data_IF_747853394284
#
_entry.id   IF_747853394284
#
_cell.length_a   1.000
_cell.length_b   1.000
_cell.length_c   1.000
_cell.angle_alpha   90.00
_cell.angle_beta   90.00
_cell.angle_gamma   90.00
#
_symmetry.space_group_name_H-M   'P 1'
#
loop_
_entity.id
_entity.type
_entity.pdbx_description
1 polymer ?
#
# COMPACT_ATOMS: atom_id res chain seq x y z
N UNK A 1 -20.73 -44.99 -17.36
CA UNK A 1 -21.05 -44.48 -15.84
C UNK A 1 -19.67 -44.09 -15.14
N UNK A 2 -18.58 -44.64 -15.66
CA UNK A 2 -17.00 -44.36 -14.59
C UNK A 2 -16.53 -42.96 -15.63
N UNK A 3 -16.74 -42.35 -16.45
CA UNK A 3 -16.83 -40.73 -16.90
C UNK A 3 -16.73 -40.00 -16.68
N UNK A 4 -17.50 -40.02 -15.94
CA UNK A 4 -18.64 -38.86 -15.18
C UNK A 4 -18.08 -38.53 -14.04
N UNK A 5 -17.50 -39.35 -12.79
CA UNK A 5 -17.08 -38.94 -11.50
C UNK A 5 -15.67 -38.57 -12.12
N UNK A 6 -14.35 -38.57 -13.22
CA UNK A 6 -13.51 -37.83 -13.30
C UNK A 6 -14.14 -36.32 -13.99
N UNK A 7 -14.86 -35.87 -14.52
CA UNK A 7 -14.81 -34.59 -14.66
C UNK A 7 -15.78 -33.51 -13.71
N UNK A 8 -15.94 -34.73 -12.15
CA UNK A 8 -16.33 -33.81 -11.13
C UNK A 8 -14.85 -33.63 -10.13
N UNK A 9 -13.91 -34.46 -10.14
CA UNK A 9 -13.10 -34.27 -9.32
C UNK A 9 -12.00 -33.32 -10.11
N UNK A 10 -11.95 -33.26 -11.12
CA UNK A 10 -10.72 -32.20 -11.83
C UNK A 10 -11.36 -30.88 -11.64
N UNK A 11 -12.74 -30.78 -12.15
CA UNK A 11 -13.75 -29.53 -12.22
C UNK A 11 -13.32 -28.91 -10.50
N UNK A 12 -13.40 -29.70 -9.69
CA UNK A 12 -13.62 -29.47 -7.96
C UNK A 12 -12.01 -28.80 -7.95
N UNK A 13 -10.69 -29.67 -8.94
CA UNK A 13 -9.94 -29.29 -8.22
C UNK A 13 -9.25 -27.65 -8.80
N UNK A 14 -9.59 -27.14 -9.92
CA UNK A 14 -9.72 -26.02 -10.65
C UNK A 14 -10.32 -24.53 -9.97
N UNK A 15 -11.78 -25.10 -9.58
CA UNK A 15 -12.46 -24.37 -8.64
C UNK A 15 -11.74 -24.29 -6.84
N UNK A 16 -11.03 -24.93 -6.16
CA UNK A 16 -10.18 -24.82 -4.96
C UNK A 16 -9.35 -24.08 -5.97
N UNK A 17 -8.39 -24.40 -6.86
CA UNK A 17 -7.15 -23.54 -7.00
C UNK A 17 -7.58 -21.71 -7.46
N UNK A 18 -8.72 -22.15 -7.84
CA UNK A 18 -9.58 -20.89 -8.28
C UNK A 18 -9.64 -19.63 -6.99
N UNK A 19 -10.28 -20.44 -5.71
CA UNK A 19 -10.90 -20.11 -4.71
C UNK A 19 -9.72 -19.57 -3.48
N UNK A 20 -8.68 -19.86 -4.07
CA UNK A 20 -7.79 -18.97 -2.71
C UNK A 20 -8.24 -18.21 -2.67
N UNK A 21 -8.96 -17.65 -2.00
CA UNK A 21 -9.19 -16.20 -1.80
C UNK A 21 -8.19 -15.05 -1.37
N UNK A 22 -7.07 -14.62 -2.09
CA UNK A 22 -5.59 -14.21 -1.64
C UNK A 22 -5.77 -13.17 -1.10
N UNK A 23 -4.75 -13.71 0.07
CA UNK A 23 -4.67 -12.50 1.28
C UNK A 23 -3.79 -11.38 0.87
N UNK A 24 -4.77 -10.26 0.57
CA UNK A 24 -3.64 -9.48 0.16
C UNK A 24 -2.66 -9.24 1.15
N UNK A 25 -1.50 -9.93 0.25
CA UNK A 25 0.34 -9.61 1.61
C UNK A 25 0.51 -8.14 1.48
N UNK A 26 0.90 -7.68 2.57
CA UNK A 26 1.36 -6.75 2.60
C UNK A 26 2.63 -6.45 3.34
N UNK A 27 3.53 -5.86 2.84
CA UNK A 27 5.10 -5.52 3.67
C UNK A 27 4.98 -4.03 4.33
N UNK A 28 5.02 -4.92 5.81
CA UNK A 28 5.29 -3.61 6.24
C UNK A 28 6.30 -2.85 5.89
N UNK A 29 6.88 -1.48 5.80
CA UNK A 29 7.41 -0.49 5.56
C UNK A 29 8.05 0.21 6.89
N UNK A 30 7.68 0.13 7.87
CA UNK A 30 7.70 1.07 9.04
C UNK A 30 8.52 0.23 9.94
N UNK A 31 9.52 1.01 10.95
CA UNK A 31 9.69 1.77 12.08
C UNK A 31 9.65 3.01 12.11
N UNK A 32 9.18 3.74 12.24
CA UNK A 32 8.82 5.55 12.44
C UNK A 32 10.07 5.69 12.92
N UNK A 33 11.77 6.15 12.42
CA UNK A 33 12.45 6.43 12.89
C UNK A 33 12.96 6.95 14.85
N UNK A 34 13.90 6.81 15.01
CA UNK A 34 14.03 6.84 16.69
C UNK A 34 14.26 8.60 16.51
N UNK A 35 14.33 9.63 15.44
CA UNK A 35 14.78 11.12 16.15
C UNK A 35 14.70 11.84 14.26
N UNK A 36 13.96 13.29 14.77
CA UNK A 36 14.52 14.12 13.75
C UNK A 36 15.60 14.83 13.74
N UNK A 37 16.15 15.30 12.35
CA UNK A 37 16.41 16.61 12.81
C UNK A 37 16.23 17.72 11.64
N UNK A 38 15.52 18.11 11.41
CA UNK A 38 15.04 19.20 10.67
C UNK A 38 13.86 20.42 11.90
N UNK A 39 14.51 21.81 10.97
CA UNK A 39 13.65 22.99 11.53
C UNK A 39 12.50 22.94 11.65
N UNK A 40 11.37 22.66 12.50
CA UNK A 40 10.05 22.81 13.26
C UNK A 40 9.56 21.43 13.70
N UNK A 41 9.88 20.58 13.67
CA UNK A 41 9.27 18.94 14.37
C UNK A 41 9.91 18.69 15.01
N UNK A 42 9.05 18.06 16.24
CA UNK A 42 9.99 17.51 17.07
C UNK A 42 8.63 15.70 16.49
N UNK A 43 9.40 14.61 16.71
CA UNK A 43 9.16 13.01 16.43
C UNK A 43 9.26 13.05 17.67
N UNK A 44 8.15 12.00 18.50
CA UNK A 44 8.63 11.47 19.76
C UNK A 44 8.20 10.13 19.13
N UNK A 45 9.18 9.03 19.68
CA UNK A 45 8.84 7.81 19.09
C UNK A 45 8.02 6.40 20.10
N UNK A 46 8.30 7.25 21.07
CA UNK A 46 7.09 6.67 22.48
C UNK A 46 5.88 6.45 21.34
N UNK A 47 5.04 7.45 21.40
CA UNK A 47 3.85 7.73 20.49
C UNK A 47 3.71 7.69 19.49
N UNK A 48 5.13 7.89 18.75
CA UNK A 48 5.01 7.96 17.43
C UNK A 48 4.08 9.30 17.01
N UNK A 49 4.46 10.39 17.19
CA UNK A 49 3.35 11.56 17.48
C UNK A 49 4.32 12.58 16.40
N UNK A 50 4.57 13.10 15.44
CA UNK A 50 4.89 14.36 14.99
C UNK A 50 4.01 15.91 15.50
N UNK A 51 4.94 16.69 15.94
CA UNK A 51 4.17 18.19 16.64
C UNK A 51 5.54 18.97 15.96
N UNK A 52 5.11 19.91 15.97
CA UNK A 52 5.55 21.89 15.52
C UNK A 52 5.10 22.42 14.37
N UNK A 53 5.64 22.96 13.71
CA UNK A 53 5.13 23.76 12.67
C UNK A 53 5.90 23.66 11.64
N UNK A 54 5.37 23.50 10.31
CA UNK A 54 5.47 23.39 9.16
C UNK A 54 6.24 23.98 8.61
N UNK A 55 7.50 23.46 8.51
CA UNK A 55 8.44 24.43 7.67
C UNK A 55 9.04 23.46 6.36
N UNK A 56 9.69 24.22 5.32
CA UNK A 56 9.73 23.41 3.83
C UNK A 56 11.43 22.69 4.46
N UNK A 57 10.99 21.18 3.90
CA UNK A 57 12.54 20.85 4.30
C UNK A 57 12.49 19.80 5.71
N UNK A 58 11.30 19.88 6.23
CA UNK A 58 11.13 19.27 7.56
C UNK A 58 11.18 17.75 7.03
N UNK A 59 12.04 17.10 7.29
CA UNK A 59 12.10 15.56 7.40
C UNK A 59 12.10 14.77 8.36
N UNK A 60 11.28 13.73 8.01
CA UNK A 60 11.54 12.73 8.97
C UNK A 60 12.21 11.27 8.39
N UNK A 61 13.27 10.74 8.61
CA UNK A 61 14.31 9.49 8.38
C UNK A 61 13.28 8.35 9.31
N UNK A 62 13.22 7.16 8.65
CA UNK A 62 13.21 5.78 9.39
C UNK A 62 14.30 5.86 9.70
N UNK A 63 14.46 4.62 10.91
CA UNK A 63 15.87 4.03 11.41
C UNK A 63 16.31 3.04 10.13
N UNK A 64 17.41 3.14 10.38
CA UNK A 64 18.04 2.24 9.09
C UNK A 64 17.17 1.09 9.03
N UNK A 65 16.87 0.28 7.80
CA UNK A 65 16.63 -1.01 7.30
C UNK A 65 17.02 -1.50 6.61
N UNK A 66 16.94 -2.91 6.65
CA UNK A 66 17.80 -3.68 5.83
C UNK A 66 16.57 -3.88 4.34
N UNK A 67 17.20 -4.00 3.75
CA UNK A 67 16.18 -3.64 2.00
C UNK A 67 15.18 -4.20 1.98
N UNK A 68 14.24 -3.55 1.37
CA UNK A 68 12.82 -4.39 1.28
C UNK A 68 12.52 -4.42 -0.47
N UNK A 69 12.19 -5.93 -0.40
CA UNK A 69 11.80 -6.43 -2.13
C UNK A 69 10.10 -6.21 -2.20
N UNK A 70 9.74 -5.03 -2.59
CA UNK A 70 8.34 -5.42 -2.91
C UNK A 70 7.92 -6.04 -4.15
N UNK A 71 8.49 -6.78 -5.08
CA UNK A 71 8.27 -7.71 -5.75
C UNK A 71 7.52 -8.97 -5.53
N UNK A 72 7.86 -9.10 -4.43
CA UNK A 72 7.66 -10.14 -3.61
C UNK A 72 6.02 -10.01 -2.82
N UNK A 73 4.88 -8.73 -2.89
CA UNK A 73 4.11 -8.62 -2.73
C UNK A 73 3.13 -9.73 -3.58
N UNK A 74 2.06 -10.21 -3.54
CA UNK A 74 1.29 -11.43 -3.80
C UNK A 74 0.70 -10.25 -4.71
N UNK A 75 -0.07 -10.78 -5.98
CA UNK A 75 -0.53 -10.10 -6.88
C UNK A 75 0.15 -8.63 -7.63
N UNK A 76 1.55 -8.78 -7.24
CA UNK A 76 2.59 -7.55 -8.07
C UNK A 76 2.47 -8.24 -9.53
N UNK A 77 1.65 -7.77 -10.15
CA UNK A 77 1.71 -7.84 -11.51
C UNK A 77 2.44 -6.15 -12.73
N UNK A 78 3.37 -5.58 -11.56
CA UNK A 78 3.91 -4.44 -11.74
C UNK A 78 3.74 -3.26 -10.80
N UNK A 79 4.49 -2.42 -11.31
CA UNK A 79 4.76 -1.23 -10.65
C UNK A 79 2.50 -0.80 -10.41
N UNK A 80 2.24 -0.71 -11.29
CA UNK A 80 0.97 -0.27 -11.46
C UNK A 80 0.05 -0.31 -10.11
N UNK A 81 -0.07 -2.13 -9.77
CA UNK A 81 -0.43 -2.48 -8.84
C UNK A 81 -0.46 -2.18 -7.43
N UNK A 82 0.99 -1.52 -7.54
CA UNK A 82 1.15 -0.75 -6.14
C UNK A 82 0.29 0.12 -5.21
N UNK A 83 0.43 -0.25 -4.05
CA UNK A 83 -0.46 0.78 -2.61
C UNK A 83 0.62 1.18 -2.22
N UNK A 84 0.60 2.23 -1.70
CA UNK A 84 0.93 2.64 -0.13
C UNK A 84 -0.19 2.93 0.73
N UNK A 85 0.09 2.36 1.93
CA UNK A 85 -1.11 2.52 3.09
C UNK A 85 -0.30 3.09 4.58
N UNK A 86 -0.78 4.31 4.45
CA UNK A 86 -0.65 4.84 5.54
C UNK A 86 -1.51 4.68 6.76
N UNK A 87 -1.40 4.51 8.08
CA UNK A 87 -2.41 4.13 8.89
C UNK A 87 -1.48 5.37 10.05
N UNK A 88 -2.98 6.47 10.55
CA UNK A 88 -2.89 6.99 11.71
C UNK A 88 -3.78 8.69 11.40
N UNK A 89 -3.54 9.63 12.42
CA UNK A 89 -4.32 10.62 12.68
C UNK A 89 -3.69 11.66 12.82
N UNK A 90 -4.52 12.67 12.07
CA UNK A 90 -3.93 14.40 12.69
C UNK A 90 -4.86 14.41 13.06
N UNK A 91 -4.68 15.72 13.92
CA UNK A 91 -5.55 16.93 14.79
C UNK A 91 -5.30 18.36 14.05
N UNK A 92 -4.14 18.14 13.79
CA UNK A 92 -3.57 19.17 13.23
C UNK A 92 -2.23 19.12 12.31
N UNK A 93 -2.05 19.95 11.02
CA UNK A 93 -3.26 21.00 10.40
C UNK A 93 -4.31 19.40 9.63
N UNK A 94 -5.58 20.39 9.59
CA UNK A 94 -6.48 19.49 8.25
C UNK A 94 -6.81 19.81 7.59
N UNK A 95 -5.59 20.49 7.03
CA UNK A 95 -5.20 21.24 5.26
C UNK A 95 -3.40 20.95 4.62
N UNK A 96 -3.85 21.14 3.64
CA UNK A 96 -2.53 20.43 2.32
C UNK A 96 -2.46 19.42 2.54
N UNK A 97 -1.17 18.80 1.52
CA UNK A 97 -0.63 17.72 1.45
C UNK A 97 0.98 17.63 2.48
N UNK A 98 0.98 16.42 2.50
CA UNK A 98 2.31 15.71 2.70
C UNK A 98 2.96 14.79 2.09
N UNK A 99 4.10 14.70 1.63
CA UNK A 99 5.12 13.22 0.75
C UNK A 99 5.43 12.39 1.56
N UNK A 100 5.08 11.01 1.02
CA UNK A 100 6.15 10.26 1.51
C UNK A 100 6.95 9.69 0.28
N UNK A 101 8.33 9.70 0.37
CA UNK A 101 9.49 9.60 -0.54
C UNK A 101 9.71 7.97 -0.21
N UNK A 102 9.56 7.06 -1.09
CA UNK A 102 10.33 6.04 -0.85
C UNK A 102 12.27 6.06 -1.78
N UNK A 103 13.25 5.86 -1.21
CA UNK A 103 14.41 5.54 -1.63
C UNK A 103 14.71 3.88 -2.11
N UNK A 104 15.13 3.88 -3.26
CA UNK A 104 15.56 2.70 -3.85
C UNK A 104 16.90 2.64 -4.12
N UNK A 105 17.44 1.26 -3.69
CA UNK A 105 18.89 1.95 -4.20
C UNK A 105 19.74 1.87 -4.64
N UNK A 106 19.45 2.43 -5.96
CA UNK A 106 19.60 2.69 -6.86
C UNK A 106 19.88 4.38 -7.06
N UNK A 107 19.70 4.91 -5.15
CA UNK A 107 20.11 6.59 -4.95
C UNK A 107 18.67 7.53 -5.86
N UNK A 108 17.53 6.08 -6.10
CA UNK A 108 16.48 7.16 -6.46
C UNK A 108 14.99 7.15 -5.74
N UNK A 109 14.68 8.22 -6.02
CA UNK A 109 13.40 8.73 -5.25
C UNK A 109 12.22 8.58 -5.52
N UNK A 110 11.13 8.05 -5.25
CA UNK A 110 9.64 7.90 -5.56
C UNK A 110 9.08 8.56 -4.42
N UNK A 111 7.88 10.01 -4.63
CA UNK A 111 6.98 10.49 -3.69
C UNK A 111 5.85 10.22 -4.15
N UNK A 112 5.10 9.76 -2.85
CA UNK A 112 3.82 10.14 -3.28
C UNK A 112 2.84 11.21 -1.50
N UNK A 113 1.96 11.63 -2.76
CA UNK A 113 1.43 12.81 -1.80
C UNK A 113 0.33 11.94 -1.17
N UNK A 114 0.13 12.72 0.05
CA UNK A 114 -1.31 12.28 1.14
C UNK A 114 -1.70 13.67 1.47
N UNK A 115 -2.64 14.03 1.69
CA UNK A 115 -3.91 14.85 2.37
C UNK A 115 -4.28 14.84 3.81
N UNK A 116 -3.67 15.75 4.86
CA UNK A 116 -3.81 15.88 5.72
C UNK A 116 -5.31 15.45 6.60
N UNK A 117 -6.20 16.34 5.38
CA UNK A 117 -7.46 15.62 5.92
C UNK A 117 -7.88 14.45 5.46
N UNK A 118 -7.27 13.66 5.38
CA UNK A 118 -7.84 12.31 4.84
C UNK A 118 -7.39 11.85 6.28
N UNK A 119 -6.33 12.23 7.47
CA UNK A 119 -6.66 11.65 8.50
C UNK A 119 -7.41 12.21 9.56
N UNK A 120 -8.62 11.36 9.76
CA UNK A 120 -9.42 12.40 11.00
C UNK A 120 -8.52 12.47 12.28
N UNK A 121 -9.23 12.92 13.50
CA UNK A 121 -8.82 12.68 14.64
C UNK A 121 -9.16 11.57 15.21
N UNK A 122 -9.80 10.53 14.36
CA UNK A 122 -9.84 8.65 14.68
C UNK A 122 -8.59 8.09 13.82
N UNK A 123 -8.37 7.30 14.20
CA UNK A 123 -7.31 6.20 13.52
C UNK A 123 -8.00 6.34 12.27
N UNK A 124 -7.19 6.28 11.38
CA UNK A 124 -7.61 6.24 9.57
C UNK A 124 -6.64 5.28 9.10
N UNK A 125 -6.58 4.43 8.08
CA UNK A 125 -5.81 3.99 7.34
C UNK A 125 -5.91 4.70 5.88
N UNK A 126 -5.37 5.47 5.07
CA UNK A 126 -5.31 5.95 3.81
C UNK A 126 -4.54 5.28 2.89
N UNK A 127 -5.40 4.84 1.89
CA UNK A 127 -4.44 4.06 0.79
C UNK A 127 -4.19 4.42 -0.58
N UNK A 128 -3.66 5.19 -1.20
CA UNK A 128 -2.86 6.03 -2.20
C UNK A 128 -1.95 4.74 -3.33
N UNK A 129 -2.38 4.83 -4.50
CA UNK A 129 -1.77 4.42 -6.00
C UNK A 129 -0.55 5.29 -5.50
N UNK A 130 0.85 4.30 -5.66
CA UNK A 130 2.29 4.68 -6.03
C UNK A 130 2.17 5.32 -7.84
N UNK A 131 2.72 6.41 -7.80
CA UNK A 131 2.42 7.10 -8.82
C UNK A 131 3.85 6.48 -9.98
N UNK A 132 3.32 5.71 -10.79
CA UNK A 132 4.93 5.16 -11.37
C UNK A 132 5.18 5.91 -12.78
N UNK A 133 4.20 6.57 -12.97
CA UNK A 133 4.61 7.73 -14.04
C UNK A 133 5.43 8.70 -13.78
N UNK A 134 5.67 8.93 -12.55
CA UNK A 134 6.57 9.87 -11.99
C UNK A 134 7.88 8.93 -11.47
N UNK A 135 7.85 7.84 -11.47
CA UNK A 135 8.90 7.11 -11.43
C UNK A 135 10.17 6.87 -11.85
N UNK A 136 11.15 7.65 -11.53
CA UNK A 136 12.44 7.99 -12.49
C UNK A 136 12.79 6.50 -12.78
N UNK A 137 13.59 6.77 -13.87
CA UNK A 137 14.34 5.71 -14.84
C UNK A 137 15.16 4.99 -13.63
N UNK A 138 15.45 3.32 -13.82
CA UNK A 138 16.00 2.94 -12.98
C UNK A 138 15.73 2.78 -11.31
N UNK A 139 14.57 2.99 -10.75
CA UNK A 139 13.64 2.94 -9.60
C UNK A 139 13.84 1.33 -9.24
N UNK A 140 14.60 1.17 -8.20
CA UNK A 140 14.71 -0.05 -8.00
C UNK A 140 13.65 -0.52 -6.97
N UNK A 141 12.68 -1.43 -7.74
CA UNK A 141 11.05 -2.23 -6.72
C UNK A 141 11.66 -3.04 -5.84
N UNK A 142 13.01 -3.84 -6.62
CA UNK A 142 14.04 -4.94 -5.76
C UNK A 142 14.46 -4.75 -4.36
N UNK A 143 14.60 -3.71 -4.02
CA UNK A 143 15.84 -2.90 -3.50
C UNK A 143 15.04 -1.97 -3.09
N UNK A 144 14.38 -1.44 -2.10
CA UNK A 144 14.17 -0.50 -1.42
C UNK A 144 14.68 0.05 -0.40
N UNK A 145 15.45 0.97 0.10
CA UNK A 145 16.24 1.01 1.38
C UNK A 145 15.98 2.18 2.40
N UNK A 146 14.94 2.95 2.33
CA UNK A 146 14.30 3.79 3.34
C UNK A 146 13.41 4.35 2.69
N UNK A 147 12.84 5.23 3.48
CA UNK A 147 11.46 6.35 2.80
C UNK A 147 11.81 7.38 3.70
N UNK A 148 11.73 8.75 2.86
CA UNK A 148 10.88 9.80 4.43
C UNK A 148 9.82 10.42 4.10
N UNK A 149 9.36 11.22 5.40
CA UNK A 149 8.40 12.26 5.42
C UNK A 149 8.61 13.85 4.90
N UNK A 150 7.85 13.98 4.14
CA UNK A 150 7.85 15.34 3.94
C UNK A 150 6.82 16.69 4.18
N UNK A 151 6.88 16.96 5.25
CA UNK A 151 5.46 17.78 5.52
C UNK A 151 4.54 18.82 5.04
N UNK A 152 5.49 19.18 3.60
CA UNK A 152 5.57 20.07 2.47
C UNK A 152 5.20 22.00 2.95
N UNK A 153 6.09 22.29 3.80
CA UNK A 153 6.69 23.19 4.39
C UNK A 153 4.98 24.65 4.41
N UNK A 154 3.76 24.20 5.00
CA UNK A 154 3.22 25.31 4.74
C UNK A 154 2.42 26.29 5.91
N UNK A 155 3.53 25.89 6.75
CA UNK A 155 3.48 27.09 7.83
C UNK A 155 2.77 27.27 8.79
N UNK A 156 1.91 25.65 9.10
CA UNK A 156 0.76 25.35 9.99
C UNK A 156 1.65 24.79 11.15
N UNK A 157 0.70 24.68 12.12
CA UNK A 157 0.69 23.66 13.05
C UNK A 157 0.01 22.45 12.76
N UNK A 158 1.68 21.04 12.78
CA UNK A 158 1.48 19.79 13.00
C UNK A 158 0.96 19.32 14.38
N UNK A 159 0.13 17.91 14.28
CA UNK A 159 0.09 17.16 15.40
C UNK A 159 -0.73 15.93 14.85
N UNK A 160 0.04 14.92 14.55
CA UNK A 160 -0.69 13.95 13.72
C UNK A 160 0.34 12.96 14.37
N UNK A 161 0.03 11.75 14.17
CA UNK A 161 0.35 10.72 15.26
C UNK A 161 0.37 8.90 13.83
N UNK A 162 1.10 8.72 13.41
CA UNK A 162 1.30 7.49 12.37
C UNK A 162 2.05 6.78 12.87
N UNK A 163 1.27 5.40 12.52
CA UNK A 163 1.62 3.64 13.51
C UNK A 163 1.75 3.00 12.31
N UNK A 164 1.59 3.21 11.26
CA UNK A 164 2.06 2.14 10.34
C UNK A 164 2.32 2.46 9.07
N UNK A 165 3.25 2.12 8.43
CA UNK A 165 3.30 2.43 6.60
C UNK A 165 3.70 0.87 5.99
N UNK A 166 2.53 0.44 5.27
CA UNK A 166 3.22 -0.23 4.51
C UNK A 166 2.83 -0.03 2.71
N UNK A 167 3.03 -1.37 2.53
CA UNK A 167 2.74 -1.46 0.67
C UNK A 167 2.01 -2.80 0.41
N UNK A 168 1.20 -3.01 -0.52
CA UNK A 168 0.58 -3.92 -0.74
C UNK A 168 0.61 -4.02 -2.73
N UNK A 169 0.18 -5.20 -3.17
CA UNK A 169 -0.14 -4.98 -4.29
C UNK A 169 -2.01 -5.57 -4.83
N UNK A 170 -2.28 -4.70 -5.27
CA UNK A 170 -3.62 -5.10 -5.95
C UNK A 170 -3.91 -5.62 -7.04
N UNK A 171 -4.49 -6.95 -6.93
CA UNK A 171 -4.87 -7.39 -8.38
C UNK A 171 -5.70 -6.40 -9.54
N UNK A 172 -5.35 -6.69 -10.95
CA UNK A 172 -5.69 -5.90 -11.77
C UNK A 172 -7.63 -6.07 -12.12
N UNK A 173 -7.46 -5.28 -12.62
CA UNK A 173 -9.51 -5.32 -12.69
C UNK A 173 -9.81 -6.43 -13.26
N UNK A 174 -9.17 -6.49 -14.39
CA UNK A 174 -9.36 -7.90 -15.43
C UNK A 174 -9.04 -8.94 -14.39
N UNK A 175 -8.60 -9.54 -13.40
CA UNK A 175 -8.38 -10.59 -12.53
C UNK A 175 -9.88 -10.66 -12.04
N UNK A 176 -10.45 -9.87 -11.64
CA UNK A 176 -11.75 -9.72 -10.96
C UNK A 176 -13.07 -9.69 -12.16
N UNK A 177 -12.50 -9.84 -13.43
CA UNK A 177 -13.38 -9.43 -14.65
C UNK A 177 -13.52 -11.33 -14.67
N UNK A 178 -12.27 -11.88 -14.81
CA UNK A 178 -12.34 -13.08 -15.03
C UNK A 178 -13.16 -14.21 -14.21
N UNK A 179 -12.80 -13.07 -12.97
CA UNK A 179 -13.36 -14.14 -11.44
C UNK A 179 -15.03 -14.01 -11.45
N UNK A 180 -15.60 -12.76 -11.65
CA UNK A 180 -16.77 -12.66 -12.33
C UNK A 180 -17.39 -13.54 -13.14
N UNK A 181 -17.07 -13.50 -14.65
CA UNK A 181 -17.19 -13.96 -15.66
C UNK A 181 -17.21 -15.78 -15.60
N UNK A 182 -16.58 -15.89 -15.05
CA UNK A 182 -16.18 -17.52 -13.95
C UNK A 182 -17.53 -18.35 -13.56
N UNK A 183 -17.32 -16.51 -12.55
CA UNK A 183 -18.75 -17.67 -11.27
C UNK A 183 -20.30 -17.58 -12.43
N UNK A 184 -20.19 -16.32 -12.84
CA UNK A 184 -21.86 -16.50 -13.86
C UNK A 184 -22.17 -17.70 -14.92
N UNK A 185 -20.70 -17.98 -15.86
CA UNK A 185 -20.69 -19.15 -16.44
C UNK A 185 -21.05 -20.47 -16.14
N UNK A 186 -20.88 -20.59 -14.65
CA UNK A 186 -20.47 -21.99 -14.13
C UNK A 186 -22.26 -21.71 -13.41
N UNK A 187 -22.70 -20.62 -12.93
CA UNK A 187 -24.09 -20.25 -12.33
C UNK A 187 -25.22 -20.53 -13.84
N UNK A 188 -24.81 -20.08 -14.69
CA UNK A 188 -25.64 -21.17 -15.87
C UNK A 188 -25.73 -21.69 -16.15
N UNK A 189 -24.31 -22.53 -16.17
CA UNK A 189 -24.18 -23.87 -16.51
C UNK A 189 -25.19 -25.00 -15.80
N UNK A 190 -24.81 -24.50 -14.35
CA UNK A 190 -25.42 -25.52 -13.61
C UNK A 190 -27.25 -24.90 -13.37
N UNK A 191 -27.62 -24.03 -13.40
CA UNK A 191 -28.88 -23.75 -13.95
C UNK A 191 -29.75 -24.37 -14.60
N UNK A 192 -28.85 -24.35 -15.99
CA UNK A 192 -29.54 -24.96 -17.20
C UNK A 192 -29.73 -26.39 -16.99
N UNK A 193 -28.68 -27.17 -16.71
CA UNK A 193 -28.40 -28.45 -15.81
C UNK A 193 -29.93 -29.10 -15.17
N UNK A 194 -30.32 -27.85 -14.08
CA UNK A 194 -31.37 -28.52 -13.69
C UNK A 194 -32.41 -28.21 -14.16
N UNK A 195 -32.94 -27.61 -15.06
CA UNK A 195 -33.91 -27.88 -15.65
C UNK A 195 -34.02 -28.89 -16.67
N UNK A 196 -33.12 -29.89 -16.79
CA UNK A 196 -33.01 -31.01 -18.11
C UNK A 196 -33.01 -32.39 -16.89
#
# INVERSE_FOLDING_TARGET
MKTFKTYIYSLFAVLLAASHVQAVTSINLSLFGSSVTSDGFTYNPTTSTLTGLDAPGALLYPDPWTSVNLTTLDNYTGPSSLRLNLTGLATAPTSGGFSITLEGGSGKYLATTFNWNSFSSNSSTVTLPVNFAAAPVGFQWTNIVGWTFDSGGSGNAINATFTELTATAVPEPSTYALLGMSALGFGGYVMRRRRR
#
